data_IF_449881496257
#
_entry.id   IF_449881496257
#
_cell.length_a   1.000
_cell.length_b   1.000
_cell.length_c   1.000
_cell.angle_alpha   90.00
_cell.angle_beta   90.00
_cell.angle_gamma   90.00
#
_symmetry.space_group_name_H-M   'P 1'
#
loop_
_entity.id
_entity.type
_entity.pdbx_description
1 polymer ?
#
# COMPACT_ATOMS: atom_id res chain seq x y z
N UNK A 1 25.17 -33.47 -38.31
CA UNK A 1 24.43 -33.19 -39.12
C UNK A 1 23.34 -32.30 -37.98
N UNK A 2 24.02 -30.79 -37.65
CA UNK A 2 23.31 -29.60 -38.65
C UNK A 2 21.63 -29.83 -38.39
N UNK A 3 20.72 -28.84 -37.59
CA UNK A 3 20.89 -27.42 -37.81
C UNK A 3 20.34 -27.03 -36.43
N UNK A 4 20.11 -25.61 -36.53
CA UNK A 4 20.74 -24.13 -36.57
C UNK A 4 20.47 -23.13 -35.38
N UNK A 5 21.63 -22.32 -35.33
CA UNK A 5 21.25 -21.55 -34.24
C UNK A 5 20.24 -20.24 -35.34
N UNK A 6 19.08 -20.11 -34.46
CA UNK A 6 18.90 -18.34 -35.11
C UNK A 6 19.23 -16.97 -34.37
N UNK A 7 19.74 -16.43 -34.63
CA UNK A 7 20.30 -14.73 -33.66
C UNK A 7 19.67 -13.70 -34.16
N UNK A 8 19.46 -12.45 -33.21
CA UNK A 8 19.32 -11.33 -33.58
C UNK A 8 18.66 -10.55 -33.89
N UNK A 9 17.80 -9.71 -34.07
CA UNK A 9 18.95 -7.99 -33.77
C UNK A 9 17.67 -7.06 -32.90
N UNK A 10 18.83 -6.41 -31.95
CA UNK A 10 18.24 -4.59 -32.23
C UNK A 10 18.74 -3.47 -33.36
N UNK A 11 17.44 -2.83 -33.72
CA UNK A 11 17.40 -1.76 -33.83
C UNK A 11 16.61 -0.48 -34.33
N UNK A 12 16.92 0.40 -33.78
CA UNK A 12 16.33 1.59 -33.06
C UNK A 12 15.83 2.72 -34.58
N UNK A 13 14.87 3.74 -33.97
CA UNK A 13 14.88 5.00 -34.45
C UNK A 13 13.51 4.92 -34.89
N UNK A 14 12.67 6.38 -34.90
CA UNK A 14 11.10 6.65 -34.96
C UNK A 14 10.61 7.32 -34.33
N UNK A 15 11.35 8.91 -34.35
CA UNK A 15 10.83 9.58 -33.69
C UNK A 15 9.59 10.36 -34.53
N UNK A 16 8.14 10.79 -33.85
CA UNK A 16 7.85 11.77 -34.59
C UNK A 16 7.35 12.91 -33.13
N UNK A 17 7.74 14.15 -33.19
CA UNK A 17 6.78 15.19 -32.24
C UNK A 17 5.77 15.93 -33.24
N UNK A 18 4.73 15.80 -32.05
CA UNK A 18 3.80 16.80 -32.18
C UNK A 18 4.15 18.24 -31.90
N UNK A 19 4.20 18.98 -32.01
CA UNK A 19 4.23 20.47 -31.97
C UNK A 19 2.57 20.87 -31.93
N UNK A 20 1.71 21.22 -30.74
CA UNK A 20 0.51 22.13 -30.95
C UNK A 20 1.18 22.99 -30.29
N UNK A 21 0.73 23.98 -30.69
CA UNK A 21 1.13 25.79 -31.05
C UNK A 21 -0.23 26.16 -30.58
N UNK A 22 0.05 26.47 -29.00
CA UNK A 22 -1.16 27.34 -28.04
C UNK A 22 -0.89 28.70 -28.49
N UNK A 23 -1.66 29.35 -29.04
CA UNK A 23 -1.63 31.03 -28.84
C UNK A 23 -2.03 31.69 -27.87
N UNK A 24 -1.19 33.01 -27.58
CA UNK A 24 -1.70 33.47 -26.12
C UNK A 24 -2.82 34.46 -27.08
N UNK A 25 -3.59 34.90 -26.29
CA UNK A 25 -4.10 36.29 -26.59
C UNK A 25 -4.51 36.78 -25.28
N UNK A 26 -3.51 38.35 -25.48
CA UNK A 26 -3.51 38.92 -24.59
C UNK A 26 -4.78 40.21 -24.48
N UNK A 27 -5.84 40.19 -24.24
CA UNK A 27 -6.66 41.89 -24.09
C UNK A 27 -6.44 42.66 -23.34
N UNK A 28 -6.44 43.81 -24.33
CA UNK A 28 -6.18 44.86 -23.49
C UNK A 28 -7.04 45.42 -22.35
N UNK A 29 -6.29 46.85 -21.43
CA UNK A 29 -7.31 47.77 -20.87
C UNK A 29 -8.19 48.74 -21.07
N UNK A 30 -8.95 49.27 -20.96
CA UNK A 30 -9.25 50.79 -21.31
C UNK A 30 -10.47 51.72 -19.88
N UNK A 31 -9.54 52.62 -19.49
CA UNK A 31 -9.89 53.37 -18.85
C UNK A 31 -11.01 54.36 -19.19
N UNK A 32 -11.71 54.93 -18.14
CA UNK A 32 -12.39 56.33 -18.01
C UNK A 32 -13.97 56.37 -17.82
N UNK A 33 -14.22 57.40 -16.64
CA UNK A 33 -15.15 58.73 -16.68
C UNK A 33 -16.60 58.07 -17.18
N UNK A 34 -17.35 58.35 -15.93
CA UNK A 34 -18.62 59.23 -15.79
C UNK A 34 -18.87 60.59 -16.58
N UNK A 35 -19.94 61.46 -17.07
CA UNK A 35 -21.37 61.49 -15.44
C UNK A 35 -22.30 61.65 -16.41
N UNK A 36 -23.60 61.59 -16.07
CA UNK A 36 -25.10 62.28 -15.46
C UNK A 36 -26.22 62.04 -16.70
N UNK A 37 -27.40 61.39 -16.12
CA UNK A 37 -28.69 62.30 -16.82
C UNK A 37 -29.31 62.06 -15.85
N UNK A 38 -30.35 62.87 -15.64
CA UNK A 38 -31.82 62.38 -14.80
C UNK A 38 -33.15 62.44 -15.26
N UNK A 39 -33.75 61.58 -15.42
CA UNK A 39 -34.74 61.20 -15.33
C UNK A 39 -36.05 60.28 -14.72
N UNK A 40 -36.61 60.85 -14.20
CA UNK A 40 -38.19 60.37 -14.09
C UNK A 40 -38.55 59.10 -13.49
N UNK A 41 -39.48 59.22 -12.13
CA UNK A 41 -40.21 58.40 -11.38
C UNK A 41 -40.79 57.58 -12.31
N UNK A 42 -40.89 55.98 -12.43
CA UNK A 42 -42.15 55.52 -12.57
C UNK A 42 -42.36 54.46 -11.28
N UNK A 43 -43.14 53.81 -10.25
CA UNK A 43 -43.88 53.43 -9.63
C UNK A 43 -43.62 52.03 -9.88
N UNK A 44 -42.82 50.99 -8.93
CA UNK A 44 -42.94 49.88 -8.72
C UNK A 44 -43.51 49.25 -7.88
N UNK A 45 -44.74 48.50 -7.65
CA UNK A 45 -45.26 48.26 -6.62
C UNK A 45 -44.10 46.91 -5.51
N UNK A 46 -44.23 47.32 -4.72
CA UNK A 46 -43.38 46.28 -3.53
C UNK A 46 -44.67 44.95 -3.32
N UNK A 47 -43.65 43.99 -3.84
CA UNK A 47 -43.96 42.87 -3.55
C UNK A 47 -43.17 42.43 -2.18
N UNK A 48 -43.71 42.41 -0.80
CA UNK A 48 -43.28 41.31 0.10
C UNK A 48 -42.91 40.34 -0.43
N UNK A 49 -41.62 40.22 -0.24
CA UNK A 49 -40.58 39.19 -0.49
C UNK A 49 -41.16 38.29 0.88
N UNK A 50 -41.55 37.32 0.80
CA UNK A 50 -42.09 36.09 2.02
C UNK A 50 -40.11 35.99 2.82
N UNK A 51 -39.73 35.75 3.83
CA UNK A 51 -38.60 34.99 4.18
C UNK A 51 -37.93 33.43 3.65
N UNK A 52 -37.06 33.93 2.54
CA UNK A 52 -36.61 32.47 2.50
C UNK A 52 -36.27 31.86 3.79
N UNK A 53 -36.85 30.73 4.46
CA UNK A 53 -36.29 29.61 4.78
C UNK A 53 -35.25 29.06 4.14
N UNK A 54 -33.84 29.43 5.10
CA UNK A 54 -33.01 28.54 5.12
C UNK A 54 -33.00 27.17 5.10
N UNK A 55 -32.90 26.25 4.09
CA UNK A 55 -32.66 24.62 4.16
C UNK A 55 -31.65 25.08 4.86
N UNK A 56 -31.40 24.25 6.25
CA UNK A 56 -30.27 23.19 6.98
C UNK A 56 -30.48 22.62 6.28
N UNK A 57 -29.89 22.20 5.37
CA UNK A 57 -29.14 21.04 4.80
C UNK A 57 -28.49 20.03 6.06
N UNK A 58 -28.96 18.60 5.68
CA UNK A 58 -28.15 17.84 6.92
C UNK A 58 -26.71 17.97 6.62
N UNK A 59 -25.80 18.19 7.47
CA UNK A 59 -24.39 17.25 6.84
C UNK A 59 -24.64 16.73 6.75
N UNK A 60 -23.30 16.43 5.04
CA UNK A 60 -22.88 15.38 4.78
C UNK A 60 -22.14 14.61 5.79
N UNK A 61 -22.45 13.17 5.93
CA UNK A 61 -21.81 12.11 6.42
C UNK A 61 -20.28 12.50 6.62
N UNK A 62 -19.51 13.02 7.76
CA UNK A 62 -18.10 12.77 7.44
C UNK A 62 -17.83 11.42 7.41
N UNK A 63 -16.89 11.54 6.70
CA UNK A 63 -16.47 10.30 5.73
C UNK A 63 -15.45 9.14 7.12
N UNK A 64 -16.09 8.15 7.25
CA UNK A 64 -15.66 7.13 8.81
C UNK A 64 -14.21 7.34 8.58
N UNK A 65 -13.70 7.25 10.22
CA UNK A 65 -12.27 7.04 10.05
C UNK A 65 -12.17 5.55 9.93
N UNK A 66 -10.66 5.33 9.44
CA UNK A 66 -10.38 4.21 8.66
C UNK A 66 -10.44 3.16 10.26
N UNK A 67 -10.56 2.00 10.42
CA UNK A 67 -10.17 0.92 11.51
C UNK A 67 -9.00 0.33 11.65
N UNK A 68 -8.21 0.20 13.09
CA UNK A 68 -7.58 -0.20 13.98
C UNK A 68 -7.27 -1.80 13.84
N UNK A 69 -6.09 -2.38 13.59
CA UNK A 69 -6.17 -3.90 13.96
C UNK A 69 -4.73 -3.87 14.50
N UNK A 70 -4.13 -5.10 14.85
CA UNK A 70 -3.41 -5.30 15.01
C UNK A 70 -2.81 -6.89 14.97
N UNK A 71 -1.56 -6.85 15.34
CA UNK A 71 -0.90 -8.44 15.12
C UNK A 71 0.64 -8.05 16.40
N UNK A 72 -0.03 -9.51 16.41
CA UNK A 72 1.14 -9.96 17.26
C UNK A 72 1.50 -11.59 17.11
N UNK A 73 2.82 -11.40 17.35
CA UNK A 73 3.67 -12.97 17.89
C UNK A 73 2.42 -14.18 18.61
N UNK A 74 1.75 -13.69 19.65
CA UNK A 74 1.14 -14.50 20.25
C UNK A 74 -0.45 -14.08 19.88
N UNK A 75 -0.82 -13.66 19.00
CA UNK A 75 -2.27 -13.43 18.24
C UNK A 75 -2.90 -14.56 17.75
N UNK A 76 -3.90 -14.84 17.06
CA UNK A 76 -4.80 -16.46 16.08
C UNK A 76 -4.89 -15.72 14.89
N UNK A 77 -5.66 -17.32 14.38
CA UNK A 77 -5.48 -16.51 13.21
C UNK A 77 -7.07 -15.93 12.13
N UNK A 78 -6.95 -15.56 11.54
CA UNK A 78 -8.78 -14.75 10.99
C UNK A 78 -9.82 -15.83 11.76
N UNK A 79 -9.73 -16.99 11.75
CA UNK A 79 -11.03 -17.89 12.20
C UNK A 79 -11.25 -17.51 13.85
N UNK A 80 -9.65 -17.47 14.55
CA UNK A 80 -9.63 -17.17 16.07
C UNK A 80 -9.75 -15.57 16.27
N UNK A 81 -9.59 -14.95 15.68
CA UNK A 81 -9.09 -13.47 16.32
C UNK A 81 -10.00 -12.80 14.97
N UNK A 82 -10.42 -11.35 15.66
CA UNK A 82 -11.07 -10.25 14.92
C UNK A 82 -9.99 -9.01 13.91
N UNK A 83 -8.63 -9.53 14.63
CA UNK A 83 -7.73 -8.63 14.85
C UNK A 83 -7.80 -7.20 15.72
N UNK A 84 -8.95 -6.89 15.94
CA UNK A 84 -9.22 -5.51 16.24
C UNK A 84 -8.79 -4.99 17.53
N UNK A 85 -8.14 -6.31 18.43
CA UNK A 85 -7.95 -5.88 19.68
C UNK A 85 -6.35 -6.03 19.82
N UNK A 86 -5.83 -5.39 21.02
CA UNK A 86 -4.26 -5.56 21.14
C UNK A 86 -4.22 -6.64 21.92
N UNK A 87 -4.60 -7.82 22.11
CA UNK A 87 -4.68 -9.26 22.93
C UNK A 87 -4.36 -10.42 22.16
N UNK A 88 -3.68 -11.00 22.99
CA UNK A 88 -3.52 -12.36 22.75
C UNK A 88 -4.57 -12.92 22.39
N UNK A 89 -4.67 -14.20 21.41
CA UNK A 89 -5.51 -15.38 21.45
C UNK A 89 -5.71 -15.95 22.91
N UNK A 90 -6.91 -15.84 23.21
CA UNK A 90 -7.18 -16.30 24.73
C UNK A 90 -6.67 -18.35 24.44
N UNK A 91 -6.59 -18.63 23.55
CA UNK A 91 -6.58 -20.23 23.62
C UNK A 91 -7.69 -21.13 22.96
N UNK A 92 -8.97 -20.56 22.93
CA UNK A 92 -10.40 -21.04 22.30
C UNK A 92 -11.25 -19.95 21.91
N UNK A 93 -12.20 -20.46 21.04
CA UNK A 93 -13.12 -19.49 20.52
C UNK A 93 -13.01 -19.09 18.95
N UNK A 94 -13.99 -18.80 18.70
CA UNK A 94 -14.00 -17.59 17.39
C UNK A 94 -13.97 -16.51 17.04
N UNK A 95 -13.64 -15.64 16.35
CA UNK A 95 -13.82 -14.14 16.40
C UNK A 95 -13.60 -13.45 17.74
N UNK A 96 -12.84 -13.80 18.60
CA UNK A 96 -12.66 -12.95 19.41
C UNK A 96 -11.60 -11.93 19.22
N UNK A 97 -12.03 -10.65 20.14
CA UNK A 97 -11.18 -9.91 20.13
C UNK A 97 -10.07 -10.01 20.66
N UNK A 98 -8.65 -9.88 19.28
CA UNK A 98 -7.35 -10.45 19.77
C UNK A 98 -6.99 -9.99 18.26
N UNK A 99 -5.52 -9.88 18.39
CA UNK A 99 -4.82 -9.68 17.64
C UNK A 99 -4.51 -10.61 16.08
N UNK A 100 -4.06 -10.37 15.26
CA UNK A 100 -3.90 -11.64 14.00
C UNK A 100 -2.15 -11.65 14.78
N UNK A 101 -1.92 -12.77 13.95
CA UNK A 101 -0.12 -13.22 13.92
C UNK A 101 0.26 -13.17 13.08
N UNK A 102 -0.02 -12.93 11.69
CA UNK A 102 1.02 -12.96 10.31
C UNK A 102 0.10 -11.63 9.73
N UNK A 103 1.17 -10.97 8.63
CA UNK A 103 0.61 -10.40 7.77
C UNK A 103 -0.07 -10.82 6.64
N UNK A 104 0.54 -12.11 5.80
CA UNK A 104 -0.71 -12.88 5.46
C UNK A 104 -1.94 -13.10 6.36
N UNK A 105 -2.68 -12.93 6.96
CA UNK A 105 -3.79 -12.77 7.52
C UNK A 105 -3.91 -11.72 7.23
N UNK A 106 -3.61 -10.62 7.31
CA UNK A 106 -4.52 -9.15 6.72
C UNK A 106 -4.64 -8.91 5.49
N UNK A 107 -3.58 -9.51 5.14
CA UNK A 107 -2.81 -8.85 3.19
C UNK A 107 -2.90 -10.31 2.38
N UNK A 108 -3.67 -11.16 2.36
CA UNK A 108 -3.63 -12.91 1.80
C UNK A 108 -2.50 -12.88 0.45
N UNK A 109 -1.87 -13.80 0.08
CA UNK A 109 -0.94 -13.52 -1.13
C UNK A 109 -2.52 -14.09 -2.48
N UNK A 110 -3.54 -14.58 -1.57
CA UNK A 110 -4.46 -14.77 -3.02
C UNK A 110 -5.64 -14.12 -2.16
N UNK A 111 -6.31 -13.79 -3.11
CA UNK A 111 -7.94 -13.14 -2.75
C UNK A 111 -7.72 -11.56 -2.19
N UNK A 112 -8.77 -11.39 -1.67
CA UNK A 112 -8.96 -9.96 -1.14
C UNK A 112 -8.22 -9.53 -0.03
N UNK A 113 -7.60 -8.19 0.39
CA UNK A 113 -7.16 -8.13 1.50
C UNK A 113 -8.31 -7.77 2.61
N UNK A 114 -8.26 -7.93 4.19
CA UNK A 114 -8.68 -7.88 5.38
C UNK A 114 -9.19 -6.82 5.41
N UNK A 115 -8.09 -5.95 5.24
CA UNK A 115 -8.54 -4.32 5.74
C UNK A 115 -8.26 -3.45 4.76
N UNK A 116 -9.40 -2.53 4.99
CA UNK A 116 -9.84 -1.43 3.66
C UNK A 116 -8.70 -0.23 3.28
N UNK A 117 -9.15 0.11 2.25
CA UNK A 117 -8.38 2.26 2.33
C UNK A 117 -8.76 3.04 3.30
N UNK A 118 -7.70 3.14 4.03
CA UNK A 118 -7.51 4.35 4.89
C UNK A 118 -7.58 3.89 6.47
N UNK A 119 -7.24 2.25 6.45
CA UNK A 119 -7.34 1.65 7.66
C UNK A 119 -5.55 1.37 7.83
N UNK A 120 -5.48 1.09 9.98
CA UNK A 120 -4.25 0.85 10.01
C UNK A 120 -3.79 -0.24 10.37
N UNK A 121 -2.87 -1.02 10.24
CA UNK A 121 -2.26 -2.28 10.68
C UNK A 121 -1.39 -2.30 11.73
N UNK A 122 -1.40 -1.95 13.27
CA UNK A 122 -0.32 -1.87 14.07
C UNK A 122 0.70 -3.16 14.42
N UNK A 123 1.53 -3.24 14.49
CA UNK A 123 2.42 -4.77 14.84
C UNK A 123 3.11 -4.46 16.10
N UNK A 124 2.92 -5.24 17.19
CA UNK A 124 3.51 -5.30 18.49
C UNK A 124 4.88 -6.09 18.18
N UNK A 125 5.95 -5.69 18.84
CA UNK A 125 7.58 -5.85 19.09
C UNK A 125 7.33 -7.16 18.56
N UNK A 126 8.48 -7.97 17.86
CA UNK A 126 8.39 -9.39 17.29
C UNK A 126 8.91 -9.33 16.46
N UNK A 127 8.50 -10.86 15.83
CA UNK A 127 8.87 -11.57 14.51
C UNK A 127 8.28 -11.72 13.51
N UNK A 128 7.65 -11.59 12.58
CA UNK A 128 6.65 -12.03 11.21
C UNK A 128 7.15 -12.36 10.11
N UNK A 129 7.08 -13.76 9.89
CA UNK A 129 7.31 -14.71 8.75
C UNK A 129 6.89 -14.09 7.64
N UNK A 130 7.06 -13.53 6.67
CA UNK A 130 6.43 -13.42 5.00
C UNK A 130 7.17 -14.07 4.42
N UNK A 131 6.68 -14.91 3.13
CA UNK A 131 6.68 -15.98 2.11
C UNK A 131 5.77 -17.27 2.80
N UNK A 132 6.54 -18.24 1.86
CA UNK A 132 5.77 -19.70 2.44
C UNK A 132 6.41 -20.09 3.80
N UNK A 133 5.33 -20.59 4.41
CA UNK A 133 5.23 -21.19 5.97
C UNK A 133 4.82 -20.29 6.94
N UNK A 134 4.61 -19.23 6.64
CA UNK A 134 3.98 -18.26 7.54
C UNK A 134 2.35 -18.49 8.02
N UNK A 135 2.27 -18.23 9.32
CA UNK A 135 0.88 -18.35 9.60
C UNK A 135 -0.55 -17.74 8.43
N UNK A 136 -1.07 -18.34 7.94
CA UNK A 136 -2.13 -17.89 6.95
C UNK A 136 -1.29 -18.38 5.12
N UNK A 137 -0.54 -18.65 5.41
CA UNK A 137 0.07 -19.23 3.98
C UNK A 137 -0.35 -20.98 3.53
N UNK A 138 -1.29 -21.32 4.67
CA UNK A 138 -1.83 -22.66 4.10
C UNK A 138 -3.30 -23.01 3.44
N UNK A 139 -3.52 -21.41 2.74
CA UNK A 139 -4.56 -21.45 2.10
C UNK A 139 -4.01 -20.59 0.67
N UNK A 140 -4.28 -20.95 -0.76
CA UNK A 140 -3.98 -20.40 -1.74
C UNK A 140 -2.82 -19.44 -1.91
N UNK A 141 -2.47 -19.01 -2.94
CA UNK A 141 -1.67 -17.97 -3.33
C UNK A 141 0.10 -18.28 -3.01
N UNK A 142 0.46 -19.36 -2.30
CA UNK A 142 1.64 -20.07 -1.93
C UNK A 142 1.97 -20.78 -2.03
N UNK A 143 2.38 -21.51 -3.04
CA UNK A 143 2.94 -22.70 -4.02
C UNK A 143 4.05 -22.78 -3.23
N UNK A 144 4.71 -24.31 -3.56
CA UNK A 144 5.85 -25.06 -2.77
C UNK A 144 6.71 -24.95 -4.13
N UNK A 145 6.01 -25.35 -5.52
CA UNK A 145 6.82 -24.94 -6.50
C UNK A 145 7.13 -23.47 -7.13
N UNK A 146 6.30 -22.66 -6.44
CA UNK A 146 6.48 -20.71 -7.05
C UNK A 146 6.41 -20.16 -5.72
N UNK A 147 7.48 -20.27 -4.48
CA UNK A 147 6.94 -19.96 -3.43
C UNK A 147 7.59 -18.00 -3.58
N UNK A 148 8.05 -18.30 -4.54
CA UNK A 148 8.44 -16.50 -4.71
C UNK A 148 7.15 -15.67 -4.92
N UNK A 149 5.82 -16.23 -5.28
CA UNK A 149 4.49 -15.94 -5.75
C UNK A 149 4.10 -15.62 -3.92
N UNK A 150 4.42 -15.96 -3.34
CA UNK A 150 4.14 -16.05 -1.85
C UNK A 150 3.83 -14.52 -1.34
N UNK A 151 4.07 -13.70 -1.98
CA UNK A 151 4.42 -11.97 -1.14
C UNK A 151 2.64 -11.62 -0.96
N UNK A 152 2.70 -10.47 -0.09
CA UNK A 152 1.05 -10.35 0.67
C UNK A 152 0.49 -9.61 -0.49
N UNK A 153 -0.75 -9.62 -0.64
CA UNK A 153 -1.38 -9.03 -1.31
C UNK A 153 -0.75 -7.12 -1.50
N UNK A 154 -1.05 -6.78 -2.38
CA UNK A 154 -1.03 -4.98 -2.39
C UNK A 154 -1.75 -4.50 -1.37
N UNK A 155 -0.74 -3.65 -0.64
CA UNK A 155 -1.46 -2.55 0.53
C UNK A 155 -2.85 -1.86 -0.06
N UNK A 156 -4.04 -1.75 0.11
CA UNK A 156 -5.24 -1.23 0.28
C UNK A 156 -4.81 0.31 -0.14
N UNK A 157 -5.03 0.88 -1.21
CA UNK A 157 -5.18 2.04 -1.40
C UNK A 157 -5.74 3.14 -0.38
N UNK A 158 -5.11 4.35 0.47
CA UNK A 158 -6.05 4.98 1.19
C UNK A 158 -7.15 5.89 0.73
N UNK A 159 -8.19 6.18 0.65
CA UNK A 159 -9.15 7.19 -0.12
C UNK A 159 -8.44 8.42 -0.19
N UNK A 160 -7.25 9.06 -0.10
CA UNK A 160 -7.17 10.17 0.03
C UNK A 160 -5.56 10.09 0.71
N UNK A 161 -4.70 11.43 0.66
CA UNK A 161 -3.30 11.94 0.80
C UNK A 161 -3.44 12.03 2.42
N UNK A 162 -4.55 12.64 3.02
CA UNK A 162 -4.69 12.85 4.45
C UNK A 162 -5.25 11.66 5.11
N UNK A 163 -5.95 10.88 4.49
CA UNK A 163 -6.36 9.56 5.01
C UNK A 163 -5.80 8.03 4.52
N UNK A 164 -4.55 7.83 4.66
CA UNK A 164 -3.49 6.94 3.99
C UNK A 164 -3.90 5.43 5.02
N UNK A 165 -3.68 4.37 3.92
CA UNK A 165 -4.09 3.36 4.97
C UNK A 165 -2.25 2.99 5.64
N UNK A 166 -2.37 2.66 6.29
CA UNK A 166 -1.05 2.88 7.37
C UNK A 166 -0.47 0.88 7.77
N UNK A 167 0.65 0.83 7.87
CA UNK A 167 1.25 -0.92 8.33
C UNK A 167 2.56 0.01 9.13
N UNK A 168 2.35 0.06 10.63
CA UNK A 168 2.92 0.67 11.14
C UNK A 168 3.74 -0.30 12.71
N UNK A 169 4.63 -0.42 13.25
CA UNK A 169 5.35 -0.77 14.30
C UNK A 169 4.90 0.28 15.22
N UNK A 170 4.31 -0.55 16.60
CA UNK A 170 4.37 0.24 17.47
C UNK A 170 5.02 0.78 18.68
N UNK A 171 6.50 -0.06 18.44
CA UNK A 171 7.59 0.28 19.22
C UNK A 171 8.46 0.56 18.60
N UNK A 172 9.28 1.81 18.26
CA UNK A 172 10.60 1.74 17.85
C UNK A 172 11.68 1.46 18.43
N UNK A 173 11.58 1.16 19.66
CA UNK A 173 12.52 1.22 20.50
C UNK A 173 12.75 -0.31 20.72
N UNK A 174 11.76 -1.16 19.97
CA UNK A 174 11.62 -2.61 20.26
C UNK A 174 10.51 -3.32 18.97
N UNK A 175 11.40 -3.25 17.71
CA UNK A 175 11.18 -3.11 16.11
C UNK A 175 9.80 -4.71 16.32
N UNK A 176 9.04 -4.25 15.24
CA UNK A 176 8.58 -5.42 14.46
C UNK A 176 9.43 -5.51 13.40
N UNK A 177 9.93 -6.87 13.34
CA UNK A 177 10.80 -7.79 12.61
C UNK A 177 10.01 -8.80 11.54
N UNK A 178 10.23 -8.22 10.40
CA UNK A 178 9.48 -8.45 9.13
C UNK A 178 10.88 -8.93 8.72
N UNK A 179 10.60 -11.02 8.48
CA UNK A 179 12.00 -11.45 7.71
C UNK A 179 11.14 -12.66 6.83
N UNK A 180 12.01 -13.02 5.97
CA UNK A 180 12.07 -13.56 4.55
C UNK A 180 11.87 -14.99 4.66
N UNK A 181 11.19 -15.43 4.36
CA UNK A 181 11.32 -17.44 3.90
C UNK A 181 11.15 -18.01 2.39
N UNK A 182 11.52 -19.03 2.64
CA UNK A 182 11.53 -19.53 1.36
C UNK A 182 11.73 -19.15 -0.42
N UNK A 183 12.69 -17.70 -0.43
CA UNK A 183 12.91 -17.18 -1.05
C UNK A 183 11.46 -16.21 -1.62
N UNK A 184 10.79 -15.86 -1.52
CA UNK A 184 9.60 -14.72 -1.58
C UNK A 184 10.45 -13.20 -2.32
N UNK A 185 9.39 -13.01 -3.24
CA UNK A 185 10.28 -11.95 -3.92
C UNK A 185 9.86 -10.69 -3.36
N UNK A 186 9.35 -10.22 -2.67
CA UNK A 186 9.06 -9.01 -2.07
C UNK A 186 8.03 -9.32 -0.67
N UNK A 187 8.86 -8.63 0.34
CA UNK A 187 8.25 -8.34 1.33
C UNK A 187 6.95 -8.02 1.91
N UNK A 188 6.89 -6.40 1.65
CA UNK A 188 6.06 -5.66 1.63
C UNK A 188 5.42 -5.14 -0.32
N UNK A 189 4.56 -5.25 -1.04
CA UNK A 189 3.81 -5.32 -1.88
C UNK A 189 3.02 -3.29 -2.02
N UNK A 190 3.37 -2.79 -2.87
CA UNK A 190 2.53 -1.34 -2.75
C UNK A 190 2.66 -1.21 -4.33
N UNK A 191 2.58 -2.21 -5.34
CA UNK A 191 2.19 -2.02 -6.68
C UNK A 191 0.66 -1.80 -7.03
N UNK A 192 0.75 -0.58 -7.61
CA UNK A 192 -0.50 0.07 -7.68
C UNK A 192 -1.36 0.85 -6.17
N UNK A 193 -0.46 0.49 -5.25
CA UNK A 193 -1.32 1.24 -3.99
C UNK A 193 -0.83 2.70 -3.70
N UNK A 194 -1.91 3.72 -3.78
CA UNK A 194 -1.41 5.13 -3.25
C UNK A 194 -2.11 5.47 -1.99
N UNK A 195 -2.04 6.71 -1.64
CA UNK A 195 -2.02 7.03 0.10
C UNK A 195 -1.86 5.68 1.03
N UNK A 196 -0.46 5.40 0.90
CA UNK A 196 -0.16 4.64 1.68
C UNK A 196 1.06 5.15 2.70
N UNK A 197 0.74 4.51 4.35
CA UNK A 197 2.16 5.48 5.24
C UNK A 197 2.76 3.63 5.56
N UNK A 198 3.77 3.84 5.48
CA UNK A 198 4.51 2.20 5.79
C UNK A 198 5.96 2.81 6.92
N UNK A 199 6.03 2.53 8.31
CA UNK A 199 7.16 2.64 9.30
C UNK A 199 7.17 1.78 10.36
N UNK A 200 8.56 2.86 11.25
CA UNK A 200 8.69 2.23 12.69
C UNK A 200 8.75 -0.01 12.01
N UNK A 201 9.55 -0.31 10.93
CA UNK A 201 9.42 -1.86 10.97
C UNK A 201 10.96 -1.80 10.42
N UNK A 202 11.18 -3.15 11.07
CA UNK A 202 12.33 -3.92 10.60
C UNK A 202 12.22 -4.87 9.55
N UNK A 203 13.09 -4.81 8.45
CA UNK A 203 12.61 -5.52 7.42
C UNK A 203 14.15 -5.76 6.78
N UNK A 204 14.32 -7.61 6.76
CA UNK A 204 15.06 -8.39 6.37
C UNK A 204 14.79 -9.82 6.07
N UNK A 205 15.65 -10.66 5.81
CA UNK A 205 15.67 -12.43 5.56
C UNK A 205 16.48 -12.77 6.32
N UNK A 206 17.64 -12.18 7.76
CA UNK A 206 17.99 -13.10 8.39
C UNK A 206 18.97 -14.27 7.88
N UNK A 207 19.38 -13.68 6.42
CA UNK A 207 20.63 -14.46 5.65
C UNK A 207 21.94 -13.82 5.28
N UNK A 208 22.75 -15.00 5.14
CA UNK A 208 24.20 -13.98 4.51
C UNK A 208 24.08 -14.29 3.13
N UNK A 209 23.17 -14.47 2.50
CA UNK A 209 23.62 -14.91 0.94
C UNK A 209 22.74 -13.71 -0.09
N UNK A 210 23.20 -13.77 -1.27
CA UNK A 210 23.33 -13.25 -2.47
C UNK A 210 22.29 -13.65 -3.44
N UNK A 211 21.52 -13.37 -3.87
CA UNK A 211 20.28 -14.34 -4.64
C UNK A 211 21.36 -14.91 -5.78
N UNK A 212 22.14 -14.04 -6.63
CA UNK A 212 23.19 -14.36 -7.75
C UNK A 212 24.51 -14.11 -7.65
N UNK A 213 25.47 -14.83 -6.70
CA UNK A 213 26.47 -14.41 -6.20
C UNK A 213 26.89 -15.09 -6.88
N UNK A 214 28.11 -14.96 -7.25
CA UNK A 214 29.26 -15.49 -8.55
C UNK A 214 29.87 -16.76 -7.88
N UNK A 215 30.41 -16.46 -6.49
CA UNK A 215 30.71 -17.69 -5.04
C UNK A 215 29.32 -18.38 -5.16
N UNK A 216 29.65 -20.06 -5.24
CA UNK A 216 28.42 -20.58 -4.74
C UNK A 216 28.39 -21.29 -3.69
N UNK A 217 29.15 -20.66 -2.31
CA UNK A 217 29.40 -20.82 -1.18
C UNK A 217 28.25 -19.34 -0.30
N UNK A 218 28.33 -18.69 -1.47
CA UNK A 218 27.77 -17.02 -1.11
C UNK A 218 26.56 -17.30 -1.38
N UNK A 219 26.05 -17.88 -2.50
CA UNK A 219 25.07 -17.70 -3.41
C UNK A 219 23.50 -18.48 -2.60
N UNK A 220 22.43 -17.67 -2.84
CA UNK A 220 21.50 -18.24 -1.91
C UNK A 220 21.12 -19.68 -2.62
N UNK A 221 19.99 -20.64 -2.49
CA UNK A 221 19.18 -22.06 -2.56
C UNK A 221 17.89 -21.30 -3.56
N UNK A 222 18.46 -22.00 -4.94
CA UNK A 222 17.32 -21.32 -5.62
C UNK A 222 16.44 -22.50 -6.37
N UNK A 223 17.38 -23.69 -6.22
CA UNK A 223 16.81 -24.80 -7.45
C UNK A 223 16.08 -26.02 -6.73
N UNK A 224 16.26 -26.00 -5.28
CA UNK A 224 15.74 -27.33 -5.04
C UNK A 224 15.07 -26.67 -2.97
N UNK A 225 13.84 -27.05 -2.79
CA UNK A 225 13.88 -26.57 -0.97
C UNK A 225 14.42 -27.96 -0.22
N UNK A 226 14.07 -27.36 1.09
CA UNK A 226 13.77 -25.80 1.04
C UNK A 226 14.96 -24.75 0.52
N UNK A 227 14.75 -23.90 0.63
CA UNK A 227 15.54 -22.66 -0.26
C UNK A 227 16.03 -21.55 0.96
N UNK A 228 15.53 -21.54 2.00
CA UNK A 228 16.02 -21.25 3.31
C UNK A 228 15.29 -19.86 3.76
N UNK A 229 15.94 -18.88 4.57
CA UNK A 229 15.71 -18.10 4.92
C UNK A 229 16.18 -17.00 3.88
N UNK A 230 14.99 -16.50 3.15
CA UNK A 230 15.94 -15.36 2.32
C UNK A 230 14.79 -14.96 1.51
N UNK A 231 15.09 -13.73 1.44
CA UNK A 231 14.11 -12.79 0.42
C UNK A 231 14.48 -11.98 -0.94
N UNK A 232 14.06 -11.42 -1.99
CA UNK A 232 14.79 -10.67 -3.09
C UNK A 232 14.71 -8.96 -2.53
N UNK A 233 13.27 -8.96 -2.25
CA UNK A 233 13.50 -7.55 -2.10
C UNK A 233 12.68 -7.08 -0.82
N UNK A 234 12.69 -6.14 -0.34
CA UNK A 234 12.25 -5.29 1.31
C UNK A 234 10.81 -4.70 0.39
N UNK A 235 10.45 -3.79 0.00
CA UNK A 235 9.21 -3.08 -0.70
C UNK A 235 9.58 -2.82 -1.97
N UNK A 236 8.43 -3.29 -2.80
CA UNK A 236 8.42 -2.93 -4.01
C UNK A 236 6.70 -2.21 -4.02
N UNK A 237 7.30 -1.42 -5.14
CA UNK A 237 6.31 -0.04 -5.60
C UNK A 237 6.31 0.17 -6.81
N UNK A 238 5.19 -0.22 -8.22
CA UNK A 238 5.20 0.71 -8.90
C UNK A 238 3.71 1.12 -9.20
N UNK A 239 3.65 2.23 -10.49
CA UNK A 239 1.94 2.45 -9.89
C UNK A 239 1.96 3.27 -9.30
N UNK A 240 2.38 3.87 -8.11
CA UNK A 240 2.27 3.80 -6.44
C UNK A 240 2.44 5.79 -6.81
N UNK A 241 0.93 6.11 -5.69
CA UNK A 241 1.06 7.73 -5.59
C UNK A 241 0.94 7.99 -3.98
N UNK A 242 1.60 9.13 -3.18
CA UNK A 242 1.63 9.65 -2.51
C UNK A 242 2.09 8.66 -1.01
N UNK A 243 3.00 7.62 -1.20
CA UNK A 243 3.72 6.41 -0.09
C UNK A 243 4.54 7.15 0.30
N UNK A 244 4.63 7.21 1.91
CA UNK A 244 5.57 7.67 2.93
C UNK A 244 5.62 6.84 3.52
N UNK A 245 7.58 6.33 3.41
CA UNK A 245 8.26 5.50 4.08
C UNK A 245 9.21 6.18 5.03
N UNK A 246 8.71 5.76 6.27
CA UNK A 246 9.80 6.15 7.67
C UNK A 246 10.30 5.22 8.62
N UNK A 247 11.39 6.12 9.05
CA UNK A 247 11.33 5.26 10.84
C UNK A 247 11.94 3.67 9.77
N UNK A 248 12.37 2.79 9.34
CA UNK A 248 12.52 1.86 8.61
C UNK A 248 14.11 1.53 8.92
N UNK A 249 14.33 -0.03 9.08
CA UNK A 249 15.59 -0.64 9.15
C UNK A 249 15.40 -1.63 8.32
N UNK A 250 16.13 -1.25 6.89
CA UNK A 250 15.61 -2.36 5.43
C UNK A 250 17.44 -3.21 5.43
N UNK A 251 17.38 -4.21 5.72
CA UNK A 251 18.99 -4.17 5.55
C UNK A 251 18.86 -6.48 5.58
N UNK A 252 19.95 -6.67 5.13
CA UNK A 252 19.94 -8.23 5.32
C UNK A 252 19.11 -9.22 4.22
N UNK A 253 19.04 -8.69 2.87
CA UNK A 253 18.25 -8.76 1.98
C UNK A 253 19.27 -9.56 0.74
N UNK A 254 18.75 -10.82 -0.02
CA UNK A 254 19.36 -11.26 -1.04
C UNK A 254 19.65 -10.37 -2.59
N UNK A 255 18.88 -9.32 -2.42
CA UNK A 255 19.17 -8.45 -3.97
C UNK A 255 20.42 -8.20 -4.69
#
# INVERSE_FOLDING_TARGET
>A
MSELHRPWAWLALGGVALLATGYLHNGPRDTQSEPGTEATRLAVADAVAAPATAATGDPLPEPAAGQRYYLRPDGGSPAQCSGTADAPYPGSGRQRACAWQSLHQALPADGPARIEGGDTLVLAPGEYMIGLGAPGTDHGGCDEEAPWDCQLAPVPSGPSADRPTRILGRDPAHPAVLWGNERVSAMLNLNGSSNVEIGHLEITDKSECVEFHATSAARCKRDSAPYGKWASSGITASNSRNVHLHDLDIHGLAN
#
